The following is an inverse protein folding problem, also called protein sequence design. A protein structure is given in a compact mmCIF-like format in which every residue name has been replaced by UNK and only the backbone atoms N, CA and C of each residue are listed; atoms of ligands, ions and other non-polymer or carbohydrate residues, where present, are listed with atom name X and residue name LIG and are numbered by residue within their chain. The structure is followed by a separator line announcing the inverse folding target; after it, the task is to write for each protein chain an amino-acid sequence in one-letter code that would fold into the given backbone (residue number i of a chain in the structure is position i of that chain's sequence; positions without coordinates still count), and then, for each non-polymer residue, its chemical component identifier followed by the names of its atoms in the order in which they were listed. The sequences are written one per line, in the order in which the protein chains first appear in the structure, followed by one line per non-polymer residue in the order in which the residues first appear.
data_IF_064101596080
#
_entry.id   IF_064101596080
#
_cell.length_a   1.000
_cell.length_b   1.000
_cell.length_c   1.000
_cell.angle_alpha   90.00
_cell.angle_beta   90.00
_cell.angle_gamma   90.00
#
_symmetry.space_group_name_H-M   'P 1'
#
loop_
_entity.id
_entity.type
_entity.pdbx_description
1 polymer ?
#
# COMPACT_ATOMS: atom_id res chain seq x y z
N UNK A 1 -1.50 -9.93 8.93
CA UNK A 1 -0.21 -9.13 9.14
C UNK A 1 0.89 -9.67 8.50
N UNK A 2 1.17 -11.15 8.02
CA UNK A 2 2.10 -10.94 7.40
C UNK A 2 2.28 -10.79 6.10
N UNK A 3 0.84 -11.22 5.29
CA UNK A 3 0.32 -10.64 3.75
C UNK A 3 1.03 -9.20 3.49
N UNK A 4 0.61 -8.13 5.02
CA UNK A 4 1.28 -6.56 4.16
C UNK A 4 2.79 -6.82 4.03
N UNK A 5 3.20 -7.37 4.81
CA UNK A 5 4.54 -7.31 4.61
C UNK A 5 5.35 -7.51 3.48
N UNK A 6 4.97 -8.66 3.33
CA UNK A 6 5.32 -9.13 1.14
C UNK A 6 4.49 -8.33 0.49
N UNK A 7 3.76 -7.84 0.77
CA UNK A 7 3.39 -7.04 -0.69
C UNK A 7 3.90 -5.71 -0.85
N UNK A 8 4.29 -5.04 0.73
CA UNK A 8 5.26 -3.82 0.52
C UNK A 8 6.39 -4.05 -0.41
N UNK A 9 7.06 -5.03 -0.18
CA UNK A 9 8.21 -5.29 -0.52
C UNK A 9 8.50 -5.75 -1.78
N UNK A 10 7.73 -6.50 -2.30
CA UNK A 10 8.03 -7.94 -3.64
C UNK A 10 6.89 -7.32 -4.45
N UNK A 11 6.54 -6.13 -5.22
CA UNK A 11 5.99 -6.24 -6.49
C UNK A 11 6.57 -4.78 -7.10
N UNK A 12 6.87 -5.33 -8.23
CA UNK A 12 7.60 -4.66 -9.15
C UNK A 12 6.57 -3.21 -9.68
N UNK A 13 6.79 -2.62 -10.40
CA UNK A 13 6.37 -1.04 -11.18
C UNK A 13 5.61 -0.11 -10.27
N UNK A 14 5.84 0.66 -10.19
CA UNK A 14 5.33 2.25 -9.56
C UNK A 14 5.59 2.22 -7.97
N UNK A 15 6.26 1.52 -7.44
CA UNK A 15 6.60 2.06 -5.71
C UNK A 15 8.64 1.80 -5.90
N UNK A 16 9.24 2.71 -5.54
CA UNK A 16 10.93 2.58 -5.21
C UNK A 16 10.85 1.95 -3.72
N UNK A 17 11.72 1.37 -3.64
CA UNK A 17 12.27 0.75 -2.88
C UNK A 17 12.78 1.28 -1.60
N UNK A 18 14.04 2.19 -2.91
CA UNK A 18 14.80 3.68 -2.58
C UNK A 18 14.18 5.02 -1.68
N UNK A 19 12.90 5.13 -2.29
CA UNK A 19 12.11 6.34 -1.46
C UNK A 19 11.39 6.10 -0.17
N UNK A 20 10.78 4.39 -0.35
CA UNK A 20 10.66 4.00 1.29
C UNK A 20 11.43 3.84 1.84
N UNK A 21 12.94 3.38 1.81
CA UNK A 21 13.71 3.32 2.42
C UNK A 21 14.14 4.78 3.02
N UNK A 22 14.11 5.52 2.41
CA UNK A 22 14.68 7.24 2.88
C UNK A 22 13.45 7.62 3.45
N UNK A 23 12.51 7.57 3.13
CA UNK A 23 11.29 8.22 4.26
C UNK A 23 11.37 7.55 5.41
N UNK A 24 11.36 6.09 5.64
CA UNK A 24 11.41 5.02 6.66
C UNK A 24 12.97 5.70 7.46
N UNK A 25 14.00 6.05 6.63
CA UNK A 25 14.74 6.83 7.19
C UNK A 25 14.51 8.26 8.12
N UNK A 26 13.93 9.11 7.35
CA UNK A 26 13.49 10.37 7.70
C UNK A 26 12.57 10.33 9.10
N UNK A 27 10.79 9.95 8.21
CA UNK A 27 10.31 9.53 9.18
C UNK A 27 9.95 8.47 10.39
N UNK A 28 10.63 7.31 10.29
CA UNK A 28 10.78 6.54 11.25
C UNK A 28 9.76 5.22 10.27
N UNK A 29 9.97 4.17 11.22
CA UNK A 29 8.94 2.81 10.23
C UNK A 29 7.53 2.91 11.00
N UNK A 30 7.47 3.41 11.70
CA UNK A 30 5.93 3.82 12.65
C UNK A 30 4.96 4.34 11.74
N UNK A 31 5.50 6.04 10.86
CA UNK A 31 4.98 6.78 10.13
C UNK A 31 4.77 5.84 8.87
N UNK A 32 5.83 5.48 8.14
CA UNK A 32 5.41 4.71 6.89
C UNK A 32 4.29 3.47 6.80
N UNK A 33 4.33 2.56 8.42
CA UNK A 33 3.08 1.78 8.31
C UNK A 33 1.81 2.05 8.43
N UNK A 34 1.70 3.64 9.20
CA UNK A 34 0.59 3.88 9.03
C UNK A 34 -0.27 4.64 7.67
N UNK A 35 0.29 5.17 7.08
CA UNK A 35 0.70 5.83 6.00
C UNK A 35 0.03 4.79 4.74
N UNK A 36 1.21 3.56 4.78
CA UNK A 36 0.48 2.50 4.04
C UNK A 36 -0.91 2.14 4.40
N UNK A 37 -0.90 1.70 5.50
CA UNK A 37 -2.59 1.28 6.26
C UNK A 37 -3.49 2.11 5.62
N UNK A 38 -3.31 3.42 5.67
CA UNK A 38 -4.00 4.43 5.11
C UNK A 38 -4.29 4.01 3.36
N UNK A 39 -3.56 3.96 2.88
CA UNK A 39 -3.09 4.04 1.25
C UNK A 39 -4.05 2.91 0.90
N UNK A 40 -3.89 1.64 1.58
CA UNK A 40 -4.42 0.53 0.60
C UNK A 40 -5.50 0.04 1.65
N UNK A 41 -5.91 0.46 2.75
CA UNK A 41 -7.34 0.53 3.06
C UNK A 41 -8.53 0.75 1.60
N UNK A 42 -9.60 -0.45 2.02
CA UNK A 42 -10.61 -0.01 0.95
C UNK A 42 -11.84 0.75 1.75
N UNK A 43 -12.29 2.09 0.96
CA UNK A 43 -13.10 3.30 0.97
C UNK A 43 -14.31 2.82 1.61
N UNK A 44 -14.58 1.29 0.73
CA UNK A 44 -15.97 0.90 1.12
C UNK A 44 -16.20 0.09 1.95
N UNK A 45 -15.17 -0.95 2.28
CA UNK A 45 -15.20 -2.03 3.63
C UNK A 45 -14.46 -1.36 4.12
N UNK A 46 -13.56 -1.10 4.26
CA UNK A 46 -12.45 -0.87 5.21
C UNK A 46 -11.00 -2.21 5.17
N UNK A 47 -11.52 -2.80 4.21
CA UNK A 47 -10.46 -4.29 3.94
C UNK A 47 -9.33 -3.77 2.97
N UNK A 48 -8.21 -4.71 2.84
CA UNK A 48 -7.39 -4.60 1.85
C UNK A 48 -7.47 -4.17 0.89
N UNK A 49 -6.91 -3.62 0.27
CA UNK A 49 -7.00 -3.62 -1.64
C UNK A 49 -5.54 -4.42 -2.30
N UNK A 50 -5.10 -5.23 -2.77
CA UNK A 50 -4.47 -5.78 -3.33
C UNK A 50 -3.61 -4.70 -4.14
N UNK A 51 -2.47 -4.91 -4.26
CA UNK A 51 -1.09 -4.03 -4.72
C UNK A 51 -1.23 -4.46 -6.16
N UNK A 52 -1.24 -5.85 -6.30
CA UNK A 52 -0.88 -6.26 -7.97
C UNK A 52 -2.69 -5.57 -9.01
N UNK A 53 -3.68 -6.41 -8.47
CA UNK A 53 -4.95 -5.87 -8.90
C UNK A 53 -5.63 -5.19 -8.47
N UNK A 54 -5.28 -4.08 -7.91
CA UNK A 54 -6.00 -2.67 -7.61
C UNK A 54 -7.40 -2.74 -7.01
N UNK A 55 -7.51 -4.11 -6.56
CA UNK A 55 -9.55 -4.42 -6.15
C UNK A 55 -8.93 -5.25 -4.68
N UNK A 56 -9.90 -4.68 -3.84
CA UNK A 56 -10.24 -5.57 -2.37
C UNK A 56 -10.83 -6.64 -2.20
N UNK A 57 -9.85 -7.39 -1.54
CA UNK A 57 -9.54 -9.09 -1.37
C UNK A 57 -11.34 -8.95 -0.44
N UNK A 58 -11.76 -8.19 -0.28
CA UNK A 58 -12.98 -8.52 0.80
C UNK A 58 -14.29 -8.10 -0.08
N UNK A 59 -14.16 -7.28 -0.81
CA UNK A 59 -15.91 -6.76 -1.20
C UNK A 59 -15.40 -6.88 -2.82
N UNK A 60 -14.48 -6.78 -3.66
CA UNK A 60 -14.20 -6.77 -5.22
C UNK A 60 -13.71 -5.37 -5.24
N UNK A 61 -14.17 -4.33 -4.44
CA UNK A 61 -14.68 -2.94 -4.87
C UNK A 61 -12.82 -2.73 -5.36
N UNK A 62 -12.82 -1.53 -6.67
CA UNK A 62 -11.60 -1.36 -7.48
C UNK A 62 -11.10 -0.17 -6.58
N UNK A 63 -9.99 -0.24 -6.37
CA UNK A 63 -9.21 0.60 -5.18
C UNK A 63 -9.05 1.84 -6.40
N UNK A 64 -8.66 2.90 -5.30
CA UNK A 64 -8.72 4.19 -5.93
C UNK A 64 -7.28 4.64 -6.92
N UNK A 65 -8.02 4.80 -7.98
CA UNK A 65 -6.86 4.77 -9.39
C UNK A 65 -5.37 6.18 -8.77
N UNK A 66 -4.86 5.66 -8.66
CA UNK A 66 -3.60 6.74 -8.57
C UNK A 66 -3.58 7.79 -9.73
N UNK A 67 -4.33 9.12 -9.46
CA UNK A 67 -3.44 9.85 -10.02
C UNK A 67 -2.27 10.41 -10.33
N UNK A 68 -1.32 9.51 -11.13
CA UNK A 68 -0.24 9.54 -11.52
C UNK A 68 -0.44 10.67 -13.02
N UNK A 69 0.72 12.02 -12.71
CA UNK A 69 1.49 12.38 -13.87
C UNK A 69 2.23 11.08 -14.74
#
# INVERSE_FOLDING_TARGET
FYIFYLNVLFSHKEMSMIENLEYIRENGVSKFIEGEITRWKCPKCGGVICVHHRKCYTCGTQGIPKTGK
#
